data_IF_143568733230
#
_entry.id   IF_143568733230
#
_cell.length_a   1.000
_cell.length_b   1.000
_cell.length_c   1.000
_cell.angle_alpha   90.00
_cell.angle_beta   90.00
_cell.angle_gamma   90.00
#
_symmetry.space_group_name_H-M   'P 1'
#
loop_
_entity.id
_entity.type
_entity.pdbx_description
1 polymer ?
#
# COMPACT_ATOMS: atom_id res chain seq x y z
N UNK A 1 -11.34 22.97 -4.77
CA UNK A 1 -10.25 24.02 -3.87
C UNK A 1 -9.49 24.46 -4.98
N UNK A 2 -8.64 25.52 -4.59
CA UNK A 2 -7.66 26.07 -5.47
C UNK A 2 -6.62 24.97 -5.25
N UNK A 3 -5.78 24.63 -6.09
CA UNK A 3 -4.36 23.79 -5.70
C UNK A 3 -3.49 25.07 -5.87
N UNK A 4 -2.32 24.62 -3.74
CA UNK A 4 -1.43 25.15 -3.58
C UNK A 4 -0.57 25.34 -4.73
N UNK A 5 -0.06 26.70 -4.73
CA UNK A 5 1.73 26.60 -5.81
C UNK A 5 2.63 25.54 -5.39
N UNK A 6 3.05 25.13 -6.39
CA UNK A 6 4.48 24.12 -5.72
C UNK A 6 5.57 24.74 -4.91
N UNK A 7 6.15 23.79 -4.36
CA UNK A 7 6.57 24.03 -3.16
C UNK A 7 8.50 25.14 -3.92
N UNK A 8 8.74 24.72 -5.26
CA UNK A 8 9.96 25.44 -6.05
C UNK A 8 9.34 26.51 -6.56
N UNK A 9 7.89 26.91 -6.38
CA UNK A 9 7.93 28.16 -6.77
C UNK A 9 7.72 29.30 -5.88
N UNK A 10 6.71 28.38 -4.87
CA UNK A 10 6.26 29.55 -3.26
C UNK A 10 6.28 28.65 -2.59
N UNK A 11 7.21 28.16 -1.55
CA UNK A 11 7.48 27.34 -0.26
C UNK A 11 7.31 28.47 0.69
N UNK A 12 8.43 27.48 1.35
CA UNK A 12 8.59 28.21 3.07
C UNK A 12 8.79 29.69 3.18
N UNK A 13 8.24 30.49 4.20
CA UNK A 13 8.28 32.15 3.73
C UNK A 13 8.17 32.61 2.96
N UNK A 14 6.95 31.70 1.70
CA UNK A 14 7.01 32.15 0.22
C UNK A 14 7.43 32.58 -0.50
N UNK A 15 9.35 31.42 -0.19
CA UNK A 15 10.44 31.45 -0.84
C UNK A 15 10.38 30.51 -2.16
N UNK A 16 11.09 29.89 -2.97
CA UNK A 16 11.27 29.22 -3.92
C UNK A 16 12.20 27.88 -3.20
N UNK A 17 11.67 26.78 -2.78
CA UNK A 17 11.93 25.92 -1.77
C UNK A 17 12.16 24.56 -2.27
N UNK A 18 12.95 24.18 -2.43
CA UNK A 18 13.42 22.50 -2.34
C UNK A 18 12.87 21.45 -1.03
N UNK A 19 12.46 20.64 -1.81
CA UNK A 19 11.68 19.08 -0.53
C UNK A 19 12.60 18.02 -1.27
N UNK A 20 12.87 17.23 -0.35
CA UNK A 20 13.07 16.13 0.03
C UNK A 20 12.78 14.85 0.97
N UNK A 21 13.16 14.18 0.55
CA UNK A 21 12.47 12.99 1.37
C UNK A 21 13.86 12.52 2.68
N UNK A 22 13.18 12.72 4.14
CA UNK A 22 14.01 12.66 4.68
C UNK A 22 15.07 11.55 5.45
N UNK A 23 14.39 10.58 4.57
CA UNK A 23 15.46 9.21 4.68
C UNK A 23 17.04 9.40 3.79
N UNK A 24 16.55 9.86 2.55
CA UNK A 24 17.36 10.62 1.43
C UNK A 24 18.40 11.53 2.24
N UNK A 25 17.89 12.59 2.66
CA UNK A 25 18.88 13.50 3.60
C UNK A 25 19.44 13.13 4.54
N UNK A 26 18.92 11.97 5.25
CA UNK A 26 19.60 11.33 6.39
C UNK A 26 21.10 10.55 5.59
N UNK A 27 20.85 10.13 4.65
CA UNK A 27 21.61 8.83 3.89
C UNK A 27 22.67 9.78 3.52
N UNK A 28 22.50 11.58 2.71
CA UNK A 28 23.87 12.12 2.14
C UNK A 28 24.80 12.06 2.63
N UNK A 29 24.89 12.46 4.08
CA UNK A 29 26.11 12.27 5.16
C UNK A 29 26.88 11.51 4.88
N UNK A 30 26.84 10.16 5.19
CA UNK A 30 27.47 8.92 4.74
C UNK A 30 27.90 8.66 3.44
N UNK A 31 27.28 9.04 2.56
CA UNK A 31 27.92 8.38 1.10
C UNK A 31 28.50 9.90 0.70
N UNK A 32 28.61 10.72 0.91
CA UNK A 32 29.65 12.00 1.17
C UNK A 32 30.95 11.30 1.86
N UNK A 33 30.63 11.04 3.32
CA UNK A 33 32.28 10.27 4.28
C UNK A 33 32.23 8.83 3.14
N UNK A 34 32.11 8.01 2.67
CA UNK A 34 32.00 6.93 2.37
C UNK A 34 32.65 6.20 1.37
N UNK A 35 31.89 7.15 0.15
CA UNK A 35 31.50 7.38 -1.11
C UNK A 35 30.79 6.36 -1.61
N UNK A 36 30.68 6.72 -2.97
CA UNK A 36 28.89 6.20 -3.78
C UNK A 36 29.46 4.31 -3.70
N UNK A 37 30.41 4.03 -4.18
CA UNK A 37 30.73 2.43 -4.23
C UNK A 37 30.02 1.51 -3.27
N UNK A 38 30.69 2.42 -1.71
CA UNK A 38 30.01 2.15 -0.86
C UNK A 38 28.41 1.61 -0.29
N UNK A 39 28.06 3.06 -0.76
CA UNK A 39 26.51 3.09 -0.75
C UNK A 39 26.06 2.01 -1.43
N UNK A 40 26.44 2.47 -2.63
CA UNK A 40 25.98 0.73 -3.96
C UNK A 40 26.46 -0.80 -3.25
N UNK A 41 27.16 -1.40 -2.38
CA UNK A 41 27.63 -2.20 -2.03
C UNK A 41 26.67 -2.54 -0.68
N UNK A 42 26.13 -1.32 -0.16
CA UNK A 42 25.28 -2.10 0.84
C UNK A 42 23.95 -2.64 -0.08
N UNK A 43 23.67 -2.55 -0.46
CA UNK A 43 21.77 -3.20 -1.42
C UNK A 43 22.32 -4.42 -1.83
N UNK A 44 20.97 -5.57 -1.94
CA UNK A 44 21.39 -6.71 -2.55
C UNK A 44 20.47 -7.02 -3.78
N UNK A 45 20.60 -7.78 -4.77
CA UNK A 45 20.08 -8.03 -5.81
C UNK A 45 19.72 -7.19 -7.10
N UNK A 46 20.99 -6.26 -7.30
CA UNK A 46 21.26 -5.19 -8.73
C UNK A 46 20.59 -3.92 -7.31
N UNK A 47 20.08 -4.16 -6.40
CA UNK A 47 19.71 -2.85 -5.37
C UNK A 47 20.65 -1.72 -4.94
N UNK A 48 20.64 -0.80 -4.97
CA UNK A 48 21.25 0.01 -4.29
C UNK A 48 21.29 0.10 -3.08
N UNK A 49 22.16 0.34 -2.22
CA UNK A 49 21.93 1.07 -0.71
C UNK A 49 20.89 0.37 0.40
N UNK A 50 20.63 1.18 1.19
CA UNK A 50 19.48 0.54 2.17
C UNK A 50 17.83 1.25 2.41
N UNK A 51 17.12 0.77 3.05
CA UNK A 51 15.79 0.93 3.31
C UNK A 51 15.23 0.93 4.78
N UNK A 52 14.60 2.00 5.50
CA UNK A 52 13.76 1.79 6.49
C UNK A 52 12.20 1.12 6.00
N UNK A 53 12.68 -0.64 6.57
CA UNK A 53 11.13 -1.15 6.78
C UNK A 53 10.21 -1.23 7.66
N UNK A 54 8.89 -0.63 7.59
CA UNK A 54 8.03 -0.38 8.22
C UNK A 54 7.36 -1.54 8.49
N UNK A 55 7.34 -2.74 9.50
CA UNK A 55 6.49 -4.15 9.60
C UNK A 55 5.40 -3.66 10.43
N UNK A 56 4.80 -4.02 9.88
CA UNK A 56 3.07 -3.89 10.92
C UNK A 56 1.94 -4.93 10.33
N UNK A 57 1.22 -5.11 11.09
CA UNK A 57 -0.03 -5.73 11.04
C UNK A 57 0.18 -7.18 11.83
N UNK A 58 -0.26 -8.25 11.65
CA UNK A 58 -0.16 -9.54 12.27
C UNK A 58 0.89 -9.82 12.32
N UNK A 59 1.93 -9.35 13.63
CA UNK A 59 3.63 -10.08 13.64
C UNK A 59 3.71 -10.03 14.64
N UNK A 60 4.26 -11.03 15.61
CA UNK A 60 5.07 -11.11 17.23
C UNK A 60 5.68 -10.02 17.45
N UNK A 61 6.30 -9.10 16.54
CA UNK A 61 6.79 -8.17 17.04
C UNK A 61 7.09 -6.96 16.02
N UNK A 62 5.90 -6.29 15.75
CA UNK A 62 6.01 -5.14 14.80
C UNK A 62 7.24 -3.79 15.03
N UNK A 63 7.95 -3.55 14.12
CA UNK A 63 9.32 -2.87 14.20
C UNK A 63 9.82 -2.40 13.06
N UNK A 64 10.35 -1.03 13.01
CA UNK A 64 11.52 -0.55 12.14
C UNK A 64 12.45 -1.38 12.13
N UNK A 65 12.86 -1.28 10.45
CA UNK A 65 13.84 -2.33 10.16
C UNK A 65 14.75 -2.24 9.08
N UNK A 66 16.08 -1.16 9.37
CA UNK A 66 17.03 -1.01 8.22
C UNK A 66 17.66 -2.08 8.00
N UNK A 67 17.28 -2.34 6.50
CA UNK A 67 18.05 -3.52 5.80
C UNK A 67 18.23 -3.12 4.23
N UNK A 68 19.56 -4.13 3.85
CA UNK A 68 19.37 -4.14 2.35
C UNK A 68 18.37 -3.37 1.41
N UNK A 69 18.39 -2.61 0.36
CA UNK A 69 17.55 -2.95 -0.24
C UNK A 69 17.38 -4.20 -1.03
N UNK A 70 16.85 -5.14 -1.47
CA UNK A 70 16.62 -6.23 -2.12
C UNK A 70 16.35 -7.04 -1.55
N UNK A 71 16.33 -7.04 0.13
CA UNK A 71 16.61 -8.35 1.28
C UNK A 71 15.03 -8.92 0.58
N UNK A 72 15.21 -10.11 0.91
CA UNK A 72 14.21 -11.21 0.56
C UNK A 72 12.84 -10.58 2.31
N UNK A 73 11.56 -10.95 1.58
CA UNK A 73 10.50 -10.65 2.72
C UNK A 73 10.13 -11.67 3.28
N UNK A 74 11.09 -12.50 3.41
CA UNK A 74 11.22 -13.84 4.29
C UNK A 74 11.76 -13.34 5.60
N UNK A 75 12.91 -13.11 5.25
CA UNK A 75 13.91 -11.97 6.03
C UNK A 75 13.71 -11.25 7.09
N UNK A 76 12.94 -10.41 6.65
CA UNK A 76 12.15 -9.16 7.15
C UNK A 76 11.06 -9.33 8.52
N UNK A 77 10.27 -10.92 7.72
CA UNK A 77 9.44 -11.70 8.48
C UNK A 77 10.10 -12.16 9.62
N UNK A 78 11.42 -13.00 9.61
CA UNK A 78 11.59 -13.85 10.70
C UNK A 78 12.38 -12.77 11.41
N UNK A 79 13.01 -11.56 11.05
CA UNK A 79 13.08 -10.20 12.26
C UNK A 79 12.16 -10.06 12.92
N UNK A 80 11.15 -9.91 12.95
CA UNK A 80 9.72 -9.68 13.26
C UNK A 80 9.24 -10.93 14.10
N UNK A 81 9.86 -12.32 14.55
CA UNK A 81 9.64 -13.02 14.87
C UNK A 81 8.20 -14.25 14.54
N UNK A 82 8.02 -13.58 13.11
CA UNK A 82 7.17 -14.29 11.84
C UNK A 82 5.95 -13.71 12.36
N UNK A 83 4.89 -14.54 11.79
CA UNK A 83 3.48 -14.21 11.95
C UNK A 83 2.75 -13.93 13.39
N UNK A 84 1.83 -13.71 13.30
CA UNK A 84 1.73 -13.52 15.32
C UNK A 84 0.92 -14.54 15.26
N UNK A 85 1.38 -15.39 16.34
CA UNK A 85 0.39 -16.55 17.21
C UNK A 85 0.89 -17.74 15.90
N UNK A 86 1.46 -18.01 15.36
CA UNK A 86 2.24 -18.62 14.81
C UNK A 86 0.99 -19.40 13.63
N UNK A 87 0.36 -18.18 13.11
CA UNK A 87 -0.97 -18.71 11.99
C UNK A 87 -0.27 -18.19 10.68
N UNK A 88 -0.96 -18.65 9.29
CA UNK A 88 -0.44 -18.68 8.40
C UNK A 88 -0.48 -17.32 8.19
N UNK A 89 0.52 -16.74 6.96
CA UNK A 89 0.71 -15.83 6.42
C UNK A 89 -0.33 -15.79 5.06
N UNK A 90 -1.19 -14.50 4.91
CA UNK A 90 -2.19 -14.61 3.87
C UNK A 90 -2.11 -13.52 2.59
N UNK A 91 -1.57 -12.43 3.21
CA UNK A 91 -1.46 -11.38 2.32
C UNK A 91 -0.83 -10.24 2.60
N UNK A 92 -0.06 -9.22 1.68
CA UNK A 92 0.55 -8.57 2.68
C UNK A 92 0.19 -6.86 1.60
N UNK A 93 0.54 -5.80 2.17
CA UNK A 93 0.82 -4.82 1.29
C UNK A 93 2.12 -4.23 1.77
N UNK A 94 3.41 -4.28 0.65
CA UNK A 94 4.58 -4.20 0.87
C UNK A 94 4.91 -2.38 0.77
N UNK A 95 4.22 -1.55 0.79
CA UNK A 95 4.79 0.15 0.36
C UNK A 95 3.49 0.49 1.22
N UNK A 96 2.94 0.49 1.78
CA UNK A 96 1.45 1.52 2.52
C UNK A 96 0.27 1.29 1.61
N UNK A 97 -0.86 1.87 2.24
CA UNK A 97 -2.36 1.69 1.94
C UNK A 97 -2.74 1.65 0.39
N UNK A 98 -1.47 2.43 -0.12
CA UNK A 98 -1.66 3.04 -1.79
C UNK A 98 -1.68 1.77 -2.38
N UNK A 99 -0.46 0.89 -1.90
CA UNK A 99 0.14 -0.16 -3.32
C UNK A 99 -0.98 -1.07 -3.06
N UNK A 100 -0.80 -2.57 -4.28
CA UNK A 100 -1.87 -3.25 -4.85
C UNK A 100 -1.28 -4.25 -3.62
N UNK A 101 -2.22 -4.75 -3.17
CA UNK A 101 -2.12 -6.11 -1.61
C UNK A 101 -1.94 -7.17 -2.48
N UNK A 102 -0.73 -8.15 -2.36
CA UNK A 102 -0.65 -9.53 -3.01
C UNK A 102 -0.79 -10.69 -2.13
N UNK A 103 -0.73 -11.55 -2.11
CA UNK A 103 -0.32 -12.89 -1.78
C UNK A 103 0.47 -13.05 -0.79
N UNK A 104 0.53 -14.67 -0.10
CA UNK A 104 1.64 -14.58 0.61
C UNK A 104 2.26 -15.44 -0.40
N UNK A 105 1.93 -16.43 -1.06
CA UNK A 105 2.68 -17.37 -1.98
C UNK A 105 3.62 -16.79 -3.37
N UNK A 106 3.04 -15.32 -3.49
CA UNK A 106 3.79 -14.40 -4.82
C UNK A 106 4.93 -13.75 -3.44
N UNK A 107 4.81 -13.12 -2.59
CA UNK A 107 5.58 -12.48 -2.32
C UNK A 107 6.82 -13.31 -1.22
N UNK A 108 6.54 -14.17 -0.38
CA UNK A 108 7.44 -14.35 0.44
C UNK A 108 8.98 -14.91 0.06
N UNK A 109 9.00 -15.28 -1.04
CA UNK A 109 10.31 -15.44 -1.83
C UNK A 109 11.05 -14.25 -2.53
N UNK A 110 10.41 -12.84 -2.47
CA UNK A 110 10.44 -11.86 -3.64
C UNK A 110 11.38 -11.35 -2.98
N UNK A 111 12.41 -10.63 -2.86
CA UNK A 111 13.25 -9.52 -3.16
C UNK A 111 12.58 -8.17 -2.92
N UNK A 112 12.62 -7.40 -1.88
CA UNK A 112 12.12 -6.33 -1.41
C UNK A 112 12.94 -4.90 -2.45
N UNK A 113 12.61 -4.88 -3.67
CA UNK A 113 12.97 -3.87 -4.38
C UNK A 113 12.18 -3.28 -5.29
N UNK A 114 12.07 -2.26 -6.15
CA UNK A 114 11.41 -1.59 -7.19
C UNK A 114 10.63 -2.72 -7.96
N UNK A 115 12.14 -3.31 -8.88
CA UNK A 115 11.64 -4.04 -10.06
C UNK A 115 11.28 -5.51 -9.82
N UNK A 116 11.81 -6.32 -8.96
CA UNK A 116 11.64 -7.25 -8.27
C UNK A 116 9.65 -7.40 -7.73
N UNK A 117 8.90 -6.70 -6.97
CA UNK A 117 7.59 -6.21 -6.55
C UNK A 117 6.80 -5.63 -7.77
N UNK A 118 7.72 -4.98 -8.56
CA UNK A 118 6.65 -4.39 -9.79
C UNK A 118 6.06 -5.90 -10.72
N UNK A 119 7.16 -6.93 -11.43
CA UNK A 119 7.26 -7.82 -11.54
C UNK A 119 5.85 -8.97 -10.75
N UNK A 120 5.66 -8.86 -9.53
CA UNK A 120 4.40 -9.24 -9.18
C UNK A 120 3.31 -8.43 -8.98
N UNK A 121 3.74 -7.52 -9.23
CA UNK A 121 2.24 -6.32 -9.46
C UNK A 121 1.76 -5.72 -8.33
N UNK A 122 2.83 -5.23 -7.60
CA UNK A 122 2.65 -3.82 -5.98
C UNK A 122 4.07 -3.46 -6.62
N UNK A 123 4.03 -2.74 -5.35
CA UNK A 123 5.57 -1.30 -5.47
C UNK A 123 5.60 -1.90 -4.19
N UNK A 124 7.22 -1.74 -3.93
CA UNK A 124 8.19 -1.02 -2.85
C UNK A 124 7.37 0.30 -1.81
N UNK A 125 7.04 1.21 -2.49
CA UNK A 125 6.13 2.37 -1.90
C UNK A 125 6.89 3.26 -0.97
N UNK A 126 6.23 2.57 0.05
CA UNK A 126 7.17 3.60 0.97
C UNK A 126 8.14 2.88 2.46
N UNK A 127 7.73 1.50 1.70
CA UNK A 127 8.38 0.67 2.72
C UNK A 127 7.57 0.28 3.85
N UNK A 128 6.32 0.71 3.92
CA UNK A 128 5.29 0.37 4.92
C UNK A 128 4.86 -0.72 4.97
N UNK A 129 4.97 -2.09 5.40
CA UNK A 129 5.07 -2.98 5.43
C UNK A 129 3.84 -3.54 6.07
N UNK A 130 2.33 -3.76 5.34
CA UNK A 130 1.49 -4.49 6.65
C UNK A 130 1.14 -5.81 6.06
N UNK A 131 1.23 -6.88 7.04
CA UNK A 131 1.42 -8.55 7.21
C UNK A 131 -0.05 -8.68 7.70
N UNK A 132 -0.78 -9.19 6.83
CA UNK A 132 -2.14 -10.31 7.43
C UNK A 132 -2.12 -11.48 7.13
N UNK A 133 -2.42 -12.15 7.96
CA UNK A 133 -2.58 -13.12 8.44
C UNK A 133 -4.38 -13.96 7.70
N UNK A 134 -3.90 -14.94 8.17
CA UNK A 134 -5.90 -16.34 7.53
C UNK A 134 -6.86 -15.57 8.26
N UNK A 135 -6.81 -15.20 9.58
CA UNK A 135 -7.94 -14.85 10.53
C UNK A 135 -8.42 -13.32 9.52
N UNK A 136 -7.63 -12.75 8.68
CA UNK A 136 -8.05 -11.23 8.14
C UNK A 136 -9.03 -11.13 7.39
N UNK A 137 -9.80 -10.67 7.38
CA UNK A 137 -10.99 -10.60 6.45
C UNK A 137 -10.64 -8.99 5.25
N UNK A 138 -10.50 -9.67 4.19
CA UNK A 138 -9.84 -8.52 3.52
C UNK A 138 -10.73 -7.83 2.83
N UNK A 139 -12.28 -7.89 2.70
CA UNK A 139 -13.16 -7.26 3.03
C UNK A 139 -13.65 -5.77 3.46
N UNK A 140 -13.05 -6.12 5.22
CA UNK A 140 -12.84 -5.17 6.31
C UNK A 140 -11.73 -4.63 5.93
N UNK A 141 -10.32 -4.94 5.43
CA UNK A 141 -9.46 -4.32 5.34
C UNK A 141 -9.82 -3.32 4.35
N UNK A 142 -10.29 -4.13 3.05
CA UNK A 142 -10.47 -2.67 1.83
C UNK A 142 -11.42 -1.58 2.42
N UNK A 143 -12.29 -2.10 3.15
CA UNK A 143 -13.30 -1.02 3.69
C UNK A 143 -12.86 -0.08 4.36
N UNK A 144 -11.79 -0.14 5.39
CA UNK A 144 -10.66 0.62 6.25
C UNK A 144 -10.13 1.27 5.21
N UNK A 145 -8.84 1.06 4.06
CA UNK A 145 -8.44 1.30 3.47
C UNK A 145 -9.13 2.65 2.53
N UNK A 146 -10.61 2.12 2.25
CA UNK A 146 -11.42 3.33 0.98
C UNK A 146 -12.18 4.01 2.06
N UNK A 147 -12.27 3.98 3.51
CA UNK A 147 -12.47 5.30 4.54
C UNK A 147 -11.17 6.09 4.43
N UNK A 148 -10.22 5.84 4.54
CA UNK A 148 -9.51 7.02 4.92
C UNK A 148 -9.02 7.37 3.32
N UNK A 149 -8.96 7.14 2.34
CA UNK A 149 -8.78 7.65 1.34
C UNK A 149 -10.03 8.59 0.93
N UNK A 150 -11.84 7.99 1.40
CA UNK A 150 -12.66 9.07 1.31
C UNK A 150 -12.49 10.41 2.11
N UNK A 151 -12.11 9.97 3.85
CA UNK A 151 -11.74 11.09 4.07
C UNK A 151 -10.69 12.05 3.88
N UNK A 152 -9.18 11.84 3.26
CA UNK A 152 -7.81 12.27 3.02
C UNK A 152 -8.61 13.40 1.37
N UNK A 153 -9.59 12.82 0.35
CA UNK A 153 -9.71 13.53 -0.40
C UNK A 153 -10.03 14.78 -0.54
N UNK A 154 -8.50 16.09 -1.11
CA UNK A 154 -9.21 16.80 -0.96
C UNK A 154 -10.27 17.45 -1.18
N UNK A 155 -11.31 17.13 -2.60
CA UNK A 155 -12.52 17.14 -3.05
C UNK A 155 -12.32 18.20 -4.33
N UNK A 156 -10.85 18.44 -5.22
CA UNK A 156 -10.56 19.08 -5.88
C UNK A 156 -11.13 18.19 -7.39
N UNK A 157 -11.29 17.24 -7.48
CA UNK A 157 -11.10 16.31 -8.93
C UNK A 157 -12.70 15.48 -9.01
N UNK A 158 -13.19 15.58 -9.27
CA UNK A 158 -14.82 15.04 -9.54
C UNK A 158 -14.35 13.49 -9.47
N UNK A 159 -13.84 12.79 -9.89
CA UNK A 159 -13.68 10.95 -10.11
C UNK A 159 -13.19 11.66 -8.48
N UNK A 160 -12.38 11.74 -7.92
CA UNK A 160 -11.50 11.87 -6.72
C UNK A 160 -13.20 11.43 -5.66
N UNK A 161 -13.38 13.15 -5.59
CA UNK A 161 -14.11 13.50 -4.70
C UNK A 161 -15.80 12.59 -3.90
N UNK A 162 -16.14 12.43 -5.48
CA UNK A 162 -16.97 11.80 -5.56
C UNK A 162 -16.90 9.94 -5.56
N UNK A 163 -16.26 9.62 -6.39
CA UNK A 163 -15.75 7.91 -6.41
C UNK A 163 -15.08 7.78 -4.68
N UNK A 164 -14.82 7.98 -4.14
CA UNK A 164 -13.39 7.68 -3.01
C UNK A 164 -14.91 7.37 -2.00
N UNK A 165 -15.96 8.17 -2.36
CA UNK A 165 -17.35 8.31 -1.60
C UNK A 165 -17.80 7.05 -1.72
N UNK A 166 -17.97 6.92 -3.20
CA UNK A 166 -18.85 5.70 -3.73
C UNK A 166 -18.09 3.84 -3.38
N UNK A 167 -16.87 4.07 -3.22
CA UNK A 167 -16.08 3.10 -2.89
C UNK A 167 -16.44 2.90 -1.33
N UNK A 168 -16.25 3.61 -0.72
CA UNK A 168 -16.41 3.24 0.73
C UNK A 168 -17.47 2.89 1.15
N UNK A 169 -18.96 3.64 0.63
CA UNK A 169 -20.31 2.93 0.69
C UNK A 169 -20.69 1.81 0.50
N UNK A 170 -19.87 1.91 -0.73
CA UNK A 170 -20.08 0.21 -1.62
C UNK A 170 -19.74 -0.77 -0.33
N UNK A 171 -18.81 -0.67 0.05
CA UNK A 171 -17.63 -1.56 0.81
C UNK A 171 -18.81 -1.55 2.16
N UNK A 172 -19.03 -0.80 2.66
CA UNK A 172 -20.66 -0.57 4.22
C UNK A 172 -20.88 -1.31 4.22
N UNK A 173 -22.00 -1.07 2.76
CA UNK A 173 -23.44 -1.78 2.37
C UNK A 173 -22.72 -3.14 2.00
N UNK A 174 -21.73 -3.98 1.35
CA UNK A 174 -20.95 -5.29 1.13
C UNK A 174 -21.14 -6.11 2.85
N UNK A 175 -20.19 -5.16 3.27
CA UNK A 175 -19.86 -5.61 5.29
C UNK A 175 -20.96 -6.04 6.06
N UNK A 176 -22.07 -4.88 6.06
CA UNK A 176 -23.18 -5.05 6.30
C UNK A 176 -24.18 -5.98 6.07
N UNK A 177 -23.87 -6.86 4.94
CA UNK A 177 -25.23 -7.83 4.18
C UNK A 177 -25.85 -7.33 3.38
N UNK A 178 -25.51 -5.95 2.77
CA UNK A 178 -26.59 -5.61 2.01
C UNK A 178 -26.42 -5.79 0.57
N UNK A 179 -25.18 -5.73 0.57
CA UNK A 179 -24.01 -6.00 -0.79
C UNK A 179 -24.81 -6.96 -1.72
N UNK A 180 -24.90 -6.76 -2.93
CA UNK A 180 -25.07 -7.73 -4.24
C UNK A 180 -24.14 -7.42 -4.87
N UNK A 181 -23.98 -8.35 -5.92
CA UNK A 181 -23.36 -8.54 -7.43
C UNK A 181 -22.82 -7.38 -8.17
N UNK A 182 -23.93 -6.83 -8.28
CA UNK A 182 -24.09 -5.52 -8.92
C UNK A 182 -23.01 -4.42 -8.28
N UNK A 183 -22.83 -4.55 -7.22
CA UNK A 183 -22.22 -3.52 -5.80
C UNK A 183 -20.46 -3.92 -5.95
N UNK A 184 -20.08 -5.04 -6.18
CA UNK A 184 -18.75 -5.29 -7.07
C UNK A 184 -18.42 -5.17 -8.10
N UNK A 185 -19.27 -5.49 -9.17
CA UNK A 185 -18.72 -4.97 -10.43
C UNK A 185 -18.66 -3.15 -10.49
N UNK A 186 -19.80 -2.76 -9.35
CA UNK A 186 -19.56 -1.19 -9.22
C UNK A 186 -18.18 -0.52 -8.71
N UNK A 187 -17.72 -1.47 -7.56
CA UNK A 187 -16.73 -1.21 -6.95
C UNK A 187 -15.11 -1.27 -8.42
N UNK A 188 -15.28 -2.28 -9.29
CA UNK A 188 -14.23 -2.33 -10.57
C UNK A 188 -14.77 -1.22 -11.72
N UNK A 189 -15.85 -0.65 -11.54
CA UNK A 189 -16.01 0.16 -12.56
C UNK A 189 -15.80 1.79 -12.21
N UNK A 190 -15.99 1.90 -10.94
CA UNK A 190 -15.45 3.37 -10.23
C UNK A 190 -14.10 3.36 -9.94
N UNK A 191 -13.34 2.12 -8.94
CA UNK A 191 -11.88 2.22 -9.96
C UNK A 191 -11.54 2.91 -10.64
N UNK A 192 -11.55 1.84 -11.74
CA UNK A 192 -11.33 2.41 -13.26
C UNK A 192 -11.91 3.62 -13.61
N UNK A 193 -12.57 4.30 -13.16
CA UNK A 193 -13.07 6.10 -13.03
C UNK A 193 -11.88 6.59 -12.43
N UNK A 194 -11.65 6.70 -11.64
CA UNK A 194 -10.86 6.92 -10.64
C UNK A 194 -9.42 7.54 -11.71
N UNK A 195 -8.82 6.17 -11.74
CA UNK A 195 -7.30 5.79 -11.76
C UNK A 195 -7.33 6.85 -13.45
N UNK A 196 -6.30 7.43 -13.13
CA UNK A 196 -5.73 8.39 -14.60
C UNK A 196 -6.30 9.77 -14.85
N UNK A 197 -7.62 9.52 -13.58
CA UNK A 197 -8.68 11.02 -14.14
C UNK A 197 -8.35 11.76 -13.22
N UNK A 198 -7.53 11.44 -12.59
CA UNK A 198 -7.23 12.75 -11.35
C UNK A 198 -5.93 13.82 -11.29
N UNK A 199 -5.93 14.74 -10.85
CA UNK A 199 -5.17 15.68 -10.34
C UNK A 199 -3.48 15.46 -10.62
N UNK A 200 -3.89 14.64 -9.10
CA UNK A 200 -2.26 14.10 -8.34
C UNK A 200 -3.12 12.60 -7.83
N UNK A 201 -1.56 12.15 -7.72
CA UNK A 201 -1.60 10.08 -7.26
C UNK A 201 -2.89 10.06 -6.57
N UNK A 202 -3.43 10.64 -5.48
CA UNK A 202 -4.42 10.42 -4.69
C UNK A 202 -5.89 9.49 -4.81
N UNK A 203 -6.03 9.65 -6.32
CA UNK A 203 -7.16 9.61 -7.29
C UNK A 203 -6.78 7.66 -7.37
N UNK A 204 -5.31 7.62 -7.96
CA UNK A 204 -4.74 6.26 -8.23
C UNK A 204 -4.34 5.56 -7.10
N UNK A 205 -3.79 6.15 -6.12
CA UNK A 205 -3.66 5.25 -4.80
C UNK A 205 -4.83 5.21 -3.89
N UNK A 206 -6.24 5.42 -4.26
CA UNK A 206 -7.45 4.85 -3.83
C UNK A 206 -7.85 3.78 -4.74
N UNK A 207 -7.98 4.20 -6.16
CA UNK A 207 -8.02 3.00 -6.74
C UNK A 207 -7.68 1.35 -6.65
N UNK A 208 -6.05 1.64 -6.82
CA UNK A 208 -5.28 0.47 -6.93
C UNK A 208 -5.77 -0.73 -5.74
N UNK A 209 -5.90 -0.03 -4.68
CA UNK A 209 -6.43 -1.11 -3.51
C UNK A 209 -7.34 -1.99 -4.09
N UNK A 210 -8.51 -1.30 -4.49
CA UNK A 210 -9.89 -1.95 -4.53
C UNK A 210 -9.90 -2.61 -5.63
N UNK A 211 -8.54 -2.47 -6.74
CA UNK A 211 -8.26 -3.49 -8.17
C UNK A 211 -7.65 -4.45 -7.40
N UNK A 212 -6.76 -4.09 -6.61
CA UNK A 212 -5.73 -5.47 -6.24
C UNK A 212 -6.39 -6.27 -5.23
N UNK A 213 -7.23 -6.17 -4.51
CA UNK A 213 -8.29 -6.88 -3.66
C UNK A 213 -9.48 -7.60 -4.17
N UNK A 214 -10.24 -6.88 -5.01
CA UNK A 214 -11.13 -7.38 -5.86
C UNK A 214 -10.52 -8.57 -6.76
N UNK A 215 -9.03 -8.40 -7.40
CA UNK A 215 -8.25 -9.39 -8.09
C UNK A 215 -7.93 -10.71 -7.31
N UNK A 216 -7.33 -10.38 -6.17
CA UNK A 216 -6.74 -11.41 -5.76
C UNK A 216 -7.43 -11.90 -4.43
N UNK A 217 -8.78 -11.39 -4.13
CA UNK A 217 -9.62 -11.91 -2.87
C UNK A 217 -11.16 -12.29 -3.42
N UNK A 218 -11.89 -11.88 -4.71
CA UNK A 218 -12.46 -12.08 -5.21
C UNK A 218 -13.42 -13.13 -4.63
N UNK A 219 -13.33 -14.93 -4.25
CA UNK A 219 -13.88 -15.25 -3.24
C UNK A 219 -14.57 -14.67 -2.25
N UNK A 220 -13.50 -13.92 -1.25
CA UNK A 220 -14.19 -13.25 -0.24
C UNK A 220 -15.51 -12.36 -0.14
N UNK A 221 -14.99 -11.68 -1.28
CA UNK A 221 -16.35 -10.37 -1.09
C UNK A 221 -17.11 -11.30 -2.11
N UNK A 222 -17.72 -12.41 -2.80
CA UNK A 222 -18.41 -13.21 -3.70
C UNK A 222 -19.23 -13.87 -2.07
N UNK A 223 -18.26 -14.57 -1.56
CA UNK A 223 -19.14 -14.99 -0.46
C UNK A 223 -20.14 -14.16 0.52
N UNK A 224 -19.55 -12.83 0.90
CA UNK A 224 -19.88 -11.91 1.58
C UNK A 224 -21.31 -11.27 0.88
N UNK A 225 -21.44 -11.51 -0.46
CA UNK A 225 -22.28 -11.20 -0.91
C UNK A 225 -23.77 -12.35 -1.03
N UNK A 226 -23.36 -13.63 -0.95
CA UNK A 226 -24.30 -14.49 -1.16
C UNK A 226 -24.36 -14.88 0.81
N UNK A 227 -23.63 -14.65 1.55
CA UNK A 227 -23.92 -15.36 2.89
C UNK A 227 -24.19 -14.19 3.59
N UNK A 228 -24.27 -12.74 3.60
CA UNK A 228 -24.63 -11.93 4.03
C UNK A 228 -23.36 -11.83 5.49
N UNK A 229 -22.38 -12.42 5.25
CA UNK A 229 -21.01 -12.72 6.31
C UNK A 229 -19.88 -12.45 6.19
N UNK A 230 -18.65 -12.33 6.94
CA UNK A 230 -17.79 -12.81 6.46
C UNK A 230 -17.24 -14.56 6.44
N UNK A 231 -16.14 -14.67 5.38
CA UNK A 231 -15.97 -15.77 4.94
C UNK A 231 -15.03 -16.07 6.13
N UNK A 232 -14.13 -15.13 6.96
CA UNK A 232 -13.59 -15.64 8.17
C UNK A 232 -14.25 -15.00 9.22
N UNK A 233 -13.83 -15.98 10.01
CA UNK A 233 -15.35 -16.20 11.44
C UNK A 233 -13.98 -15.46 13.02
#
# INVERSE_FOLDING_TARGET
RIKPPFPAVQGLYGKPTIINNTETLATVPYILKNGAEWYKNLGENESDGVKMFCMSGHLNEPKVIEAPLGIVFSKLLEECNGVLDGNNLKAVIPGGSSVPVVKAESIIDTPMDYESLMKIGTMLGSGGIIVMDETTCMVSVLERISRFYYAESCGQCTPCREGTGWLYKTLVKIRSGNGTQSDLDLLNRVANQIEGHCICALGDAAAMPVKSFLKNFWNEFEYYVDKKQSMIM
#
